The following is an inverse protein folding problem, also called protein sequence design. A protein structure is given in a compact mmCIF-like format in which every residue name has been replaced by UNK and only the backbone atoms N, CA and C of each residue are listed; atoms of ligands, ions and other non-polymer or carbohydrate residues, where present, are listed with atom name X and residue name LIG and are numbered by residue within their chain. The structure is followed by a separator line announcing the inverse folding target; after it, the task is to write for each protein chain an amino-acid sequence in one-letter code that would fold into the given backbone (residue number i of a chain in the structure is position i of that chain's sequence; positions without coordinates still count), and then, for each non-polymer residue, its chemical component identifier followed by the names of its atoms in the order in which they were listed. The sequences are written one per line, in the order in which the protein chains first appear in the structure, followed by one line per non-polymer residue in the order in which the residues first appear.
data_IF_925172100425
#
_entry.id   IF_925172100425
#
_cell.length_a   1.000
_cell.length_b   1.000
_cell.length_c   1.000
_cell.angle_alpha   90.00
_cell.angle_beta   90.00
_cell.angle_gamma   90.00
#
_symmetry.space_group_name_H-M   'P 1'
#
loop_
_entity.id
_entity.type
_entity.pdbx_description
1 polymer ?
#
# COMPACT_ATOMS: atom_id res chain seq x y z
N UNK A 1 -15.68 -5.60 6.88
CA UNK A 1 -14.02 -5.11 6.90
C UNK A 1 -12.63 -5.95 7.04
N UNK A 2 -12.11 -5.84 5.39
CA UNK A 2 -10.89 -6.70 5.55
C UNK A 2 -9.68 -5.82 5.26
N UNK A 3 -8.75 -6.87 5.89
CA UNK A 3 -7.49 -5.92 5.87
C UNK A 3 -6.48 -7.19 5.51
N UNK A 4 -5.75 -6.26 4.11
CA UNK A 4 -4.63 -7.34 3.95
C UNK A 4 -3.33 -6.61 3.76
N UNK A 5 -1.86 -6.94 4.62
CA UNK A 5 -0.52 -6.56 4.58
C UNK A 5 0.37 -7.26 3.82
N UNK A 6 1.16 -7.13 3.04
CA UNK A 6 1.74 -7.75 2.27
C UNK A 6 3.29 -6.77 2.01
N UNK A 7 4.37 -7.55 2.12
CA UNK A 7 5.70 -7.12 1.75
C UNK A 7 6.14 -7.44 0.51
N UNK A 8 6.79 -6.10 -0.31
CA UNK A 8 6.83 -6.46 -1.59
C UNK A 8 8.80 -6.08 -2.04
N UNK A 9 9.13 -6.07 -2.80
CA UNK A 9 11.02 -5.15 -3.22
C UNK A 9 10.55 -4.82 -4.37
N UNK A 10 11.47 -3.53 -4.66
CA UNK A 10 11.30 -2.15 -5.89
C UNK A 10 12.55 -3.70 -7.16
N UNK A 11 12.16 -3.30 -7.71
CA UNK A 11 12.71 -4.03 -8.91
C UNK A 11 13.96 -3.05 -9.35
N UNK A 12 13.75 -1.71 -9.42
CA UNK A 12 14.64 -0.74 -9.83
C UNK A 12 14.45 0.39 -8.42
N UNK A 13 15.73 1.03 -8.00
CA UNK A 13 15.57 2.24 -7.26
C UNK A 13 14.15 3.18 -7.21
N UNK A 14 13.32 3.28 -6.43
CA UNK A 14 12.48 4.85 -6.52
C UNK A 14 13.36 6.06 -6.57
N UNK A 15 12.76 6.73 -7.39
CA UNK A 15 13.24 8.43 -6.61
C UNK A 15 12.64 8.62 -5.85
N UNK A 16 13.06 9.84 -5.17
CA UNK A 16 11.94 10.96 -4.71
C UNK A 16 10.29 11.03 -5.38
N UNK A 17 10.60 11.31 -6.79
CA UNK A 17 10.08 12.11 -7.35
C UNK A 17 8.94 10.72 -7.74
N UNK A 18 9.09 9.44 -8.46
CA UNK A 18 8.45 8.26 -8.18
C UNK A 18 7.53 8.11 -7.05
N UNK A 19 8.57 8.05 -6.01
CA UNK A 19 7.59 7.75 -4.97
C UNK A 19 6.18 8.88 -4.53
N UNK A 20 6.53 9.91 -4.77
CA UNK A 20 5.55 11.04 -4.75
C UNK A 20 4.39 10.76 -5.65
N UNK A 21 4.91 10.30 -6.79
CA UNK A 21 4.21 10.26 -8.04
C UNK A 21 2.97 8.77 -7.88
N UNK A 22 3.46 7.50 -7.60
CA UNK A 22 2.78 6.52 -6.81
C UNK A 22 2.01 6.48 -5.74
N UNK A 23 2.40 7.35 -4.50
CA UNK A 23 1.57 7.85 -3.56
C UNK A 23 0.30 8.62 -4.05
N UNK A 24 0.28 9.83 -4.57
CA UNK A 24 -0.61 10.29 -5.65
C UNK A 24 -1.27 9.51 -6.10
N UNK A 25 -1.24 9.34 -6.97
CA UNK A 25 -1.83 7.42 -7.74
C UNK A 25 -2.60 6.63 -6.77
N UNK A 26 -1.90 5.92 -5.83
CA UNK A 26 -2.40 5.56 -5.02
C UNK A 26 -3.61 6.22 -4.02
N UNK A 27 -3.14 7.57 -3.31
CA UNK A 27 -4.02 8.10 -2.78
C UNK A 27 -5.76 8.28 -3.94
N UNK A 28 -5.41 8.76 -4.96
CA UNK A 28 -6.85 9.02 -5.41
C UNK A 28 -7.18 7.65 -6.10
N UNK A 29 -6.60 6.95 -6.19
CA UNK A 29 -7.56 5.48 -6.80
C UNK A 29 -7.95 4.71 -5.61
N UNK A 30 -7.24 5.13 -4.45
CA UNK A 30 -7.95 4.40 -3.13
C UNK A 30 -9.16 4.79 -2.49
N UNK A 31 -9.15 6.26 -2.44
CA UNK A 31 -10.44 7.31 -2.39
C UNK A 31 -11.38 7.20 -3.28
N UNK A 32 -11.13 6.57 -4.48
CA UNK A 32 -12.32 6.12 -5.43
C UNK A 32 -13.12 4.73 -4.88
N UNK A 33 -12.04 3.89 -4.53
CA UNK A 33 -12.49 2.71 -4.09
C UNK A 33 -12.90 2.25 -2.71
N UNK A 34 -13.06 3.64 -2.08
CA UNK A 34 -13.16 3.20 -0.73
C UNK A 34 -12.30 2.20 0.77
N UNK A 35 -10.50 2.45 -0.05
CA UNK A 35 -9.77 1.99 0.65
C UNK A 35 -8.86 2.67 1.48
N UNK A 36 -8.37 2.68 2.54
CA UNK A 36 -7.37 3.18 3.36
C UNK A 36 -6.46 2.37 3.64
N UNK A 37 -5.15 2.83 3.99
CA UNK A 37 -4.08 1.89 4.39
C UNK A 37 -2.85 2.79 4.68
N UNK A 38 -1.51 2.30 4.70
CA UNK A 38 -0.06 2.70 5.10
C UNK A 38 0.81 1.67 4.01
N UNK A 39 1.66 3.04 3.50
CA UNK A 39 3.03 2.52 2.83
C UNK A 39 4.14 2.62 3.71
N UNK A 40 4.95 1.57 4.16
CA UNK A 40 6.27 2.22 4.58
C UNK A 40 7.28 1.61 3.08
N UNK A 41 8.36 2.27 3.39
CA UNK A 41 9.46 2.24 2.36
C UNK A 41 10.65 2.41 3.00
N UNK A 42 11.73 1.30 3.15
CA UNK A 42 13.30 0.79 3.60
C UNK A 42 13.86 -0.23 2.40
N UNK A 43 14.89 0.36 2.29
CA UNK A 43 16.25 -0.30 1.95
C UNK A 43 15.34 -1.16 1.00
N UNK A 44 14.66 -0.37 -0.06
CA UNK A 44 13.90 -1.11 -1.15
C UNK A 44 12.87 -1.83 -1.56
N UNK A 45 12.17 -2.52 0.12
CA UNK A 45 11.39 -3.24 0.40
C UNK A 45 9.98 -1.73 0.21
N UNK A 46 8.99 -2.12 0.43
CA UNK A 46 7.78 -2.29 0.49
C UNK A 46 6.55 -2.72 1.58
N UNK A 47 6.04 -2.22 2.85
CA UNK A 47 5.29 -3.08 3.04
C UNK A 47 3.97 -2.04 3.46
N UNK A 48 2.62 -2.67 2.43
CA UNK A 48 2.33 -2.31 2.83
C UNK A 48 0.78 -2.95 3.48
N UNK A 49 -0.10 -2.10 3.93
CA UNK A 49 -1.40 -2.62 4.55
C UNK A 49 -2.51 -1.62 4.16
N UNK A 50 -3.48 -2.29 3.32
CA UNK A 50 -4.90 -2.41 2.81
C UNK A 50 -5.65 -2.44 3.15
N UNK A 51 -6.42 -1.55 3.60
CA UNK A 51 -8.28 -2.08 4.25
C UNK A 51 -9.31 -1.33 3.51
N UNK A 52 -10.77 -2.40 3.82
CA UNK A 52 -11.85 -1.95 2.72
C UNK A 52 -12.77 -3.18 2.32
N UNK A 53 -13.80 -3.14 1.83
CA UNK A 53 -14.10 -4.55 0.98
C UNK A 53 -12.98 -5.41 0.38
N UNK A 54 -13.17 -6.54 1.01
CA UNK A 54 -12.89 -8.03 0.50
C UNK A 54 -12.23 -8.29 -0.66
N UNK A 55 -13.42 -8.13 -1.21
CA UNK A 55 -13.09 -8.02 -2.94
C UNK A 55 -12.32 -7.15 -3.92
N UNK A 56 -12.49 -5.86 -3.36
CA UNK A 56 -11.89 -4.56 -4.16
C UNK A 56 -10.45 -4.76 -3.76
N UNK A 57 -9.95 -5.07 -2.10
CA UNK A 57 -8.39 -5.02 -1.72
C UNK A 57 -8.18 -6.32 -2.07
N UNK A 58 -8.38 -7.40 -2.59
CA UNK A 58 -7.95 -8.56 -3.10
C UNK A 58 -7.58 -8.02 -4.88
N UNK A 59 -8.75 -7.88 -5.45
CA UNK A 59 -8.58 -7.17 -6.70
C UNK A 59 -7.41 -5.71 -6.96
N UNK A 60 -7.19 -5.07 -5.86
CA UNK A 60 -6.02 -3.79 -6.14
C UNK A 60 -4.99 -4.52 -5.81
N UNK A 61 -4.50 -5.59 -4.72
CA UNK A 61 -3.73 -6.69 -4.77
C UNK A 61 -2.83 -7.43 -5.55
N UNK A 62 -3.72 -8.00 -6.40
CA UNK A 62 -3.99 -8.62 -7.79
C UNK A 62 -3.36 -7.63 -8.64
N UNK A 63 -3.47 -6.56 -9.29
CA UNK A 63 -2.88 -5.59 -9.78
C UNK A 63 -2.19 -5.13 -9.29
N UNK A 64 -1.33 -4.54 -8.11
CA UNK A 64 -0.17 -4.13 -7.59
C UNK A 64 0.98 -5.46 -8.26
N UNK A 65 0.79 -6.90 -7.67
CA UNK A 65 1.29 -7.70 -7.69
C UNK A 65 2.08 -8.27 -9.43
N UNK A 66 0.87 -7.42 -10.68
CA UNK A 66 1.30 -7.72 -11.65
C UNK A 66 1.77 -6.52 -12.00
N UNK A 67 2.45 -5.22 -11.20
CA UNK A 67 2.85 -4.18 -11.69
C UNK A 67 4.61 -4.31 -11.48
N UNK A 68 5.21 -4.29 -12.59
CA UNK A 68 6.93 -4.22 -13.15
C UNK A 68 7.85 -3.88 -12.07
N UNK A 69 7.10 -2.83 -11.42
CA UNK A 69 7.86 -2.09 -10.13
C UNK A 69 7.91 -2.59 -9.15
N UNK A 70 6.95 -3.70 -8.79
CA UNK A 70 6.84 -4.83 -7.64
C UNK A 70 7.30 -5.92 -7.82
N UNK A 71 8.27 -6.82 -6.88
CA UNK A 71 8.51 -8.13 -6.89
C UNK A 71 8.69 -8.78 -5.43
N UNK A 72 8.44 -10.23 -5.46
CA UNK A 72 8.83 -10.95 -4.70
C UNK A 72 7.15 -10.76 -3.83
N UNK A 73 6.88 -10.33 -3.80
CA UNK A 73 5.27 -10.18 -3.00
C UNK A 73 4.86 -11.16 -1.87
N UNK A 74 4.54 -10.99 -1.18
CA UNK A 74 4.23 -11.80 0.21
C UNK A 74 3.46 -11.21 1.08
N UNK A 75 2.52 -11.95 1.15
CA UNK A 75 1.12 -11.51 2.09
C UNK A 75 1.40 -11.98 3.27
N UNK A 76 1.39 -11.38 4.43
CA UNK A 76 1.79 -11.17 6.14
C UNK A 76 0.86 -11.81 6.30
N UNK A 77 -0.35 -10.96 5.75
CA UNK A 77 -1.97 -11.03 6.64
C UNK A 77 -3.02 -10.38 5.74
N UNK A 78 -4.32 -11.81 6.41
CA UNK A 78 -5.19 -11.78 5.74
C UNK A 78 -6.36 -11.31 6.47
N UNK A 79 -6.96 -11.01 7.06
CA UNK A 79 -7.99 -11.30 7.93
C UNK A 79 -9.21 -10.29 7.91
N UNK A 80 -10.40 -10.45 8.51
CA UNK A 80 -11.64 -9.77 8.86
C UNK A 80 -11.04 -9.01 10.00
N UNK A 81 -11.38 -7.46 9.84
CA UNK A 81 -11.15 -6.54 10.98
C UNK A 81 -12.90 -5.95 11.67
N UNK A 82 -12.48 -5.52 12.78
CA UNK A 82 -14.04 -4.72 13.13
C UNK A 82 -14.31 -3.12 12.21
N UNK A 83 -12.86 -2.57 12.64
CA UNK A 83 -12.63 -1.40 12.44
C UNK A 83 -11.49 -1.06 11.49
N UNK A 84 -11.52 0.23 11.14
CA UNK A 84 -10.11 0.21 10.17
C UNK A 84 -9.29 0.99 10.90
N UNK A 85 -7.93 0.69 10.46
CA UNK A 85 -6.88 1.20 11.86
C UNK A 85 -6.44 2.41 10.88
N UNK A 86 -6.71 3.09 9.60
CA UNK A 86 -5.94 3.46 9.21
C UNK A 86 -7.38 4.85 8.10
N UNK A 87 -8.12 4.91 9.34
CA UNK A 87 -9.58 5.60 8.46
C UNK A 87 -9.23 6.89 7.93
N UNK A 88 -8.40 7.44 8.18
CA UNK A 88 -8.67 9.19 7.71
C UNK A 88 -6.85 8.92 6.57
N UNK A 89 -6.65 7.90 6.50
CA UNK A 89 -5.51 7.69 4.99
C UNK A 89 -6.21 6.85 4.08
N UNK A 90 -5.90 7.51 3.02
CA UNK A 90 -6.40 7.01 1.42
C UNK A 90 -5.16 5.98 1.37
N UNK A 91 -3.99 6.69 1.60
CA UNK A 91 -2.90 6.12 1.88
C UNK A 91 -1.98 7.06 2.60
N UNK A 92 -1.51 6.35 3.75
CA UNK A 92 -0.35 6.85 4.66
C UNK A 92 1.04 6.57 4.38
N UNK A 93 2.07 7.33 4.50
CA UNK A 93 3.37 7.14 4.07
C UNK A 93 4.62 7.23 5.37
N UNK A 94 5.55 6.61 5.00
CA UNK A 94 6.33 6.33 6.14
C UNK A 94 7.72 6.09 5.52
N UNK A 95 9.03 6.55 5.05
CA UNK A 95 10.11 6.62 4.13
C UNK A 95 11.29 6.05 5.25
N UNK A 96 12.28 5.66 4.72
CA UNK A 96 13.35 5.08 5.71
C UNK A 96 14.20 5.60 6.56
N UNK A 97 14.03 7.23 6.63
CA UNK A 97 14.16 8.13 7.26
C UNK A 97 13.24 8.13 8.66
N UNK A 98 12.14 7.79 8.67
CA UNK A 98 11.09 8.19 9.32
C UNK A 98 10.14 9.14 8.98
N UNK A 99 10.37 9.56 8.41
CA UNK A 99 9.19 10.64 8.14
C UNK A 99 7.86 10.30 7.43
N UNK A 100 6.60 11.05 8.42
CA UNK A 100 5.61 10.45 7.88
C UNK A 100 4.61 11.59 7.22
N UNK A 101 4.45 11.07 5.65
CA UNK A 101 3.38 11.94 4.89
C UNK A 101 1.96 11.09 4.67
N UNK A 102 1.44 12.02 4.94
CA UNK A 102 -0.87 11.05 5.12
C UNK A 102 -1.29 12.55 4.31
#
# INVERSE_FOLDING_TARGET
MFQLVYLSRETEPFTPEALRSLLAHARRNNAALGITGMLLYRDGHFLQALEGDETTVRSLCAKISRDSRHSQVTYLFEENIEEREFADWSMGFHDEIGRAHV
#
